data_IF_081193488922
#
_entry.id   IF_081193488922
#
_cell.length_a   1.000
_cell.length_b   1.000
_cell.length_c   1.000
_cell.angle_alpha   90.00
_cell.angle_beta   90.00
_cell.angle_gamma   90.00
#
_symmetry.space_group_name_H-M   'P 1'
#
loop_
_entity.id
_entity.type
_entity.pdbx_description
1 polymer ?
#
# COMPACT_ATOMS: atom_id res chain seq x y z
N UNK A 1 13.48 11.96 16.39
CA UNK A 1 13.64 12.10 14.30
C UNK A 1 14.62 10.70 14.10
N UNK A 2 15.00 10.08 14.13
CA UNK A 2 15.96 8.77 13.80
C UNK A 2 16.20 8.83 12.38
N UNK A 3 17.19 9.35 11.67
CA UNK A 3 17.30 9.34 10.26
C UNK A 3 17.49 8.24 9.78
N UNK A 4 16.88 7.66 8.88
CA UNK A 4 16.77 6.68 8.15
C UNK A 4 18.00 6.58 7.01
N UNK A 5 18.87 5.49 7.40
CA UNK A 5 20.14 4.99 6.82
C UNK A 5 19.61 3.84 5.80
N UNK A 6 20.17 4.83 4.53
CA UNK A 6 20.35 4.03 2.61
C UNK A 6 20.47 2.51 3.55
N UNK A 7 19.54 1.31 3.10
CA UNK A 7 19.59 0.07 3.34
C UNK A 7 19.24 -0.27 4.88
N UNK A 8 18.64 0.61 5.75
CA UNK A 8 18.01 -0.10 6.37
C UNK A 8 16.87 -0.77 6.16
N UNK A 9 15.95 -1.56 7.15
CA UNK A 9 15.03 -2.21 6.95
C UNK A 9 13.43 -2.00 7.18
N UNK A 10 12.62 -1.36 5.99
CA UNK A 10 12.15 -0.62 6.16
C UNK A 10 10.77 -1.38 6.81
N UNK A 11 10.43 -2.65 6.34
CA UNK A 11 9.48 -3.77 6.36
C UNK A 11 10.19 -4.58 6.97
N UNK A 12 9.69 -5.24 8.18
CA UNK A 12 10.01 -7.10 8.19
C UNK A 12 9.00 -7.87 8.92
N UNK A 13 8.59 -8.72 7.89
CA UNK A 13 7.86 -10.00 8.58
C UNK A 13 8.34 -10.83 9.20
N UNK A 14 8.01 -11.71 10.42
CA UNK A 14 8.81 -12.69 10.44
C UNK A 14 7.95 -13.82 11.09
N UNK A 15 7.88 -14.79 10.41
CA UNK A 15 7.18 -16.66 10.51
C UNK A 15 6.09 -16.61 10.65
N UNK A 16 5.50 -15.65 9.33
CA UNK A 16 4.22 -15.32 9.40
C UNK A 16 3.07 -16.30 8.73
N UNK A 17 2.50 -17.04 9.92
CA UNK A 17 1.66 -17.83 9.88
C UNK A 17 0.03 -17.36 9.03
N UNK A 18 -0.99 -17.94 8.18
CA UNK A 18 -1.86 -17.63 7.63
C UNK A 18 -3.11 -18.42 7.26
N UNK A 19 -4.34 -19.14 7.92
CA UNK A 19 -5.16 -20.09 7.76
C UNK A 19 -6.47 -19.37 7.44
N UNK A 20 -7.42 -20.09 6.36
CA UNK A 20 -8.71 -19.36 6.27
C UNK A 20 -9.33 -20.98 6.22
N UNK A 21 -10.02 -21.19 6.81
CA UNK A 21 -10.41 -22.57 7.31
C UNK A 21 -9.72 -23.75 7.32
N UNK A 22 -9.81 -24.92 6.59
CA UNK A 22 -8.81 -25.51 6.68
C UNK A 22 -7.82 -25.11 5.76
N UNK A 23 -7.34 -24.40 5.06
CA UNK A 23 -6.96 -23.92 3.82
C UNK A 23 -4.95 -23.28 4.80
N UNK A 24 -4.28 -23.74 4.43
CA UNK A 24 -3.25 -22.86 4.74
C UNK A 24 -2.13 -21.80 3.68
N UNK A 25 -2.84 -20.32 3.69
CA UNK A 25 -1.96 -19.59 2.72
C UNK A 25 -0.88 -19.29 3.04
N UNK A 26 -0.29 -18.81 4.24
CA UNK A 26 0.71 -18.96 4.82
C UNK A 26 1.14 -19.41 5.65
N UNK A 27 2.46 -20.13 6.17
CA UNK A 27 3.16 -21.42 6.90
C UNK A 27 4.67 -20.48 7.50
N UNK A 28 4.71 -19.94 8.12
CA UNK A 28 5.79 -19.29 8.90
C UNK A 28 6.93 -18.71 7.73
N UNK A 29 6.16 -17.83 7.20
CA UNK A 29 7.17 -17.19 5.61
C UNK A 29 7.50 -15.67 6.55
N UNK A 30 8.66 -15.82 5.90
CA UNK A 30 9.57 -14.52 5.83
C UNK A 30 9.67 -13.66 4.95
N UNK A 31 9.44 -12.18 5.54
CA UNK A 31 9.17 -11.03 4.14
C UNK A 31 9.92 -10.28 4.70
N UNK A 32 10.97 -9.23 3.83
CA UNK A 32 11.70 -8.04 4.33
C UNK A 32 11.68 -6.92 2.86
N UNK A 33 11.75 -5.90 3.19
CA UNK A 33 11.65 -4.79 2.58
C UNK A 33 13.11 -3.71 3.27
N UNK A 34 13.47 -3.07 2.39
CA UNK A 34 14.46 -2.11 3.01
C UNK A 34 14.18 -1.01 1.95
N UNK A 35 14.86 0.49 2.90
CA UNK A 35 14.63 1.52 2.35
C UNK A 35 15.23 1.52 0.58
N UNK A 36 14.41 1.97 0.07
CA UNK A 36 15.06 2.62 -1.25
C UNK A 36 15.15 1.16 -2.47
N UNK A 37 14.49 -0.19 -2.06
CA UNK A 37 14.11 -1.37 -2.14
C UNK A 37 13.03 -1.48 -3.13
N UNK A 38 13.42 -2.14 -4.61
CA UNK A 38 12.31 -2.69 -5.15
C UNK A 38 12.44 -4.40 -5.34
N UNK A 39 11.28 -4.96 -3.90
CA UNK A 39 11.39 -6.32 -4.23
C UNK A 39 10.32 -6.97 -4.74
N UNK A 40 10.36 -7.66 -5.69
CA UNK A 40 9.41 -8.51 -6.67
C UNK A 40 9.17 -9.85 -5.40
N UNK A 41 7.57 -9.85 -5.72
CA UNK A 41 6.87 -11.55 -4.85
C UNK A 41 6.86 -11.79 -5.76
N UNK A 42 7.29 -13.69 -6.09
CA UNK A 42 6.99 -14.23 -7.42
C UNK A 42 6.19 -15.80 -7.34
N UNK A 43 5.26 -16.38 -7.42
CA UNK A 43 5.02 -17.46 -7.12
C UNK A 43 4.04 -17.94 -7.86
N UNK A 44 3.42 -19.31 -7.70
CA UNK A 44 2.06 -19.64 -8.68
C UNK A 44 0.59 -19.04 -7.74
N UNK A 45 -0.60 -19.39 -8.73
CA UNK A 45 -1.52 -18.95 -8.31
C UNK A 45 -1.80 -19.34 -6.69
N UNK A 46 -2.06 -19.15 -5.62
CA UNK A 46 -2.49 -19.51 -4.46
C UNK A 46 -1.49 -19.43 -3.48
N UNK A 47 -0.11 -19.47 -3.71
CA UNK A 47 1.13 -18.92 -3.14
C UNK A 47 0.98 -18.39 -2.07
N UNK A 48 0.15 -17.39 -1.53
CA UNK A 48 -0.06 -16.57 -0.29
C UNK A 48 0.43 -15.49 -0.44
N UNK A 49 1.10 -15.18 -1.85
CA UNK A 49 1.61 -13.83 -2.63
C UNK A 49 0.46 -12.73 -1.84
N UNK A 50 -0.82 -12.55 -2.29
CA UNK A 50 -1.55 -11.87 -2.25
C UNK A 50 -2.62 -11.80 -0.29
N UNK A 51 -2.43 -12.85 0.45
CA UNK A 51 -2.18 -12.91 1.06
C UNK A 51 -1.59 -11.97 2.14
N UNK A 52 0.06 -12.49 2.06
CA UNK A 52 1.06 -11.34 2.78
C UNK A 52 1.19 -10.16 2.09
N UNK A 53 0.32 -9.36 1.07
CA UNK A 53 0.51 -8.53 1.08
C UNK A 53 -1.00 -7.55 1.86
N UNK A 54 -1.79 -8.41 2.18
CA UNK A 54 -3.52 -8.09 2.79
C UNK A 54 -2.88 -7.82 3.99
N UNK A 55 -2.05 -8.87 4.76
CA UNK A 55 -1.69 -8.66 6.00
C UNK A 55 -0.67 -7.33 6.30
N UNK A 56 0.29 -6.75 5.30
CA UNK A 56 0.73 -5.74 4.92
C UNK A 56 0.18 -4.83 4.60
N UNK A 57 -1.13 -4.64 4.43
CA UNK A 57 -2.17 -3.50 4.47
C UNK A 57 -3.03 -3.48 5.68
N UNK A 58 -2.99 -4.31 6.62
CA UNK A 58 -3.93 -4.70 7.67
C UNK A 58 -5.06 -5.22 7.28
N UNK A 59 -5.34 -5.69 6.36
CA UNK A 59 -6.72 -5.74 6.19
C UNK A 59 -6.81 -7.35 6.30
N UNK A 60 -5.79 -7.87 6.49
CA UNK A 60 -5.99 -9.69 7.48
C UNK A 60 -5.30 -9.62 8.32
N UNK A 61 -4.95 -10.14 9.78
CA UNK A 61 -4.53 -10.23 10.99
C UNK A 61 -3.39 -11.61 10.38
N UNK A 62 -2.69 -11.91 10.98
CA UNK A 62 -1.76 -13.36 10.84
C UNK A 62 -2.11 -14.18 12.18
N UNK A 63 -2.24 -14.99 11.99
CA UNK A 63 -2.61 -16.10 12.98
C UNK A 63 -1.09 -15.95 13.78
N UNK A 64 0.30 -16.17 13.41
CA UNK A 64 1.58 -16.30 13.93
C UNK A 64 2.13 -15.42 13.03
N UNK A 65 3.49 -15.37 14.44
CA UNK A 65 4.47 -14.29 14.05
C UNK A 65 4.63 -13.02 13.72
N UNK A 66 5.37 -12.03 13.59
CA UNK A 66 5.59 -10.46 13.80
C UNK A 66 5.62 -9.73 12.61
N UNK A 67 5.39 -8.66 12.57
CA UNK A 67 5.37 -7.75 11.75
C UNK A 67 6.34 -6.02 12.40
N UNK A 68 7.33 -6.10 11.88
CA UNK A 68 8.10 -4.44 12.29
C UNK A 68 7.99 -3.30 10.53
N UNK A 69 7.95 -2.33 11.00
CA UNK A 69 7.82 -1.28 10.22
C UNK A 69 8.64 -0.23 10.74
N UNK A 70 9.31 0.39 10.43
CA UNK A 70 10.44 1.65 10.54
C UNK A 70 11.19 0.82 12.34
N UNK A 71 11.40 0.04 12.49
CA UNK A 71 11.81 -0.57 13.72
C UNK A 71 11.03 -0.56 14.31
N UNK A 72 9.61 -0.26 14.48
CA UNK A 72 8.80 -0.24 15.62
C UNK A 72 7.97 -1.99 14.96
N UNK A 73 7.72 -2.94 16.04
CA UNK A 73 7.17 -4.05 16.60
C UNK A 73 5.54 -3.76 16.64
N UNK A 74 4.72 -4.71 15.91
CA UNK A 74 3.63 -4.08 15.60
C UNK A 74 2.96 -5.58 15.86
N UNK A 75 1.95 -5.62 16.62
CA UNK A 75 1.39 -7.29 16.35
C UNK A 75 0.28 -7.10 15.34
N UNK A 76 -0.30 -6.32 15.10
CA UNK A 76 -0.92 -6.08 13.93
C UNK A 76 -1.12 -5.05 13.03
N UNK A 77 -1.58 -4.80 11.91
CA UNK A 77 -1.92 -3.71 11.35
C UNK A 77 -3.26 -3.65 10.73
N UNK A 78 -4.05 -2.53 11.18
CA UNK A 78 -5.17 -1.92 10.31
C UNK A 78 -4.51 -1.20 9.00
N UNK A 79 -6.03 -1.00 8.46
CA UNK A 79 -5.88 -0.22 6.97
C UNK A 79 -5.70 1.19 7.12
N UNK A 80 -6.24 1.98 8.56
CA UNK A 80 -5.35 3.24 8.78
C UNK A 80 -4.24 3.43 9.25
N UNK A 81 -3.79 2.38 10.50
CA UNK A 81 -2.25 2.42 10.79
C UNK A 81 -1.30 2.06 9.82
N UNK A 82 -1.69 1.10 8.86
CA UNK A 82 -0.95 0.65 7.42
C UNK A 82 -0.61 2.04 6.45
N UNK A 83 -1.70 3.03 6.23
CA UNK A 83 -1.63 4.40 5.89
C UNK A 83 -0.85 5.55 6.41
N UNK A 84 -0.38 5.20 8.05
CA UNK A 84 -0.05 6.34 8.94
C UNK A 84 1.31 5.78 8.75
N UNK A 85 1.97 4.42 8.24
CA UNK A 85 3.03 4.45 8.58
C UNK A 85 3.59 4.53 7.22
N UNK A 86 2.77 4.84 5.81
CA UNK A 86 3.28 5.33 4.54
C UNK A 86 3.13 3.66 3.70
N UNK A 87 2.22 2.85 4.34
CA UNK A 87 2.14 1.70 3.47
C UNK A 87 1.33 1.85 2.43
N UNK A 88 1.22 1.81 0.79
CA UNK A 88 0.41 2.02 -0.07
C UNK A 88 0.15 0.56 -0.79
N UNK A 89 -0.69 0.31 -0.99
CA UNK A 89 -1.21 -0.44 -1.91
C UNK A 89 -2.15 -0.34 -3.80
N UNK A 90 -1.48 -0.63 -4.90
CA UNK A 90 -2.27 -0.52 -5.89
C UNK A 90 -2.87 -2.08 -5.98
N UNK A 91 -3.98 -2.32 -6.42
CA UNK A 91 -4.59 -3.40 -6.75
C UNK A 91 -4.48 -3.56 -8.36
N UNK A 92 -4.61 -5.17 -8.67
CA UNK A 92 -5.01 -5.58 -10.07
C UNK A 92 -5.97 -5.01 -10.65
N UNK A 93 -7.06 -4.78 -10.10
CA UNK A 93 -8.22 -4.05 -10.96
C UNK A 93 -8.50 -2.79 -10.61
N UNK A 94 -8.45 -1.70 -11.78
CA UNK A 94 -8.64 -0.79 -11.86
C UNK A 94 -9.79 -0.09 -10.78
N UNK A 95 -9.27 0.27 -9.19
CA UNK A 95 -10.26 1.16 -8.66
C UNK A 95 -10.87 2.34 -8.67
N UNK A 96 -10.95 2.75 -10.30
CA UNK A 96 -11.78 4.43 -10.45
C UNK A 96 -13.38 3.96 -10.02
N UNK A 97 -13.69 5.37 -9.16
CA UNK A 97 -14.64 5.41 -8.96
C UNK A 97 -15.44 6.79 -10.19
N UNK A 98 -16.12 5.88 -11.42
CA UNK A 98 -16.03 7.00 -12.72
C UNK A 98 -17.08 7.85 -12.26
N UNK A 99 -18.09 8.18 -11.33
CA UNK A 99 -19.07 9.29 -10.74
C UNK A 99 -18.06 10.31 -10.32
N UNK A 100 -16.29 10.04 -9.86
CA UNK A 100 -16.05 10.77 -9.37
C UNK A 100 -15.01 11.66 -10.16
N UNK A 101 -14.94 12.89 -10.00
CA UNK A 101 -13.72 13.52 -10.76
C UNK A 101 -12.10 13.35 -10.49
N UNK A 102 -11.39 13.20 -11.57
CA UNK A 102 -10.12 12.81 -10.91
C UNK A 102 -9.30 13.23 -9.79
N UNK A 103 -9.54 14.64 -9.54
CA UNK A 103 -9.10 14.91 -8.11
C UNK A 103 -9.82 14.19 -7.27
N UNK A 104 -10.89 13.63 -6.91
CA UNK A 104 -11.80 12.99 -6.00
C UNK A 104 -11.08 11.53 -6.23
N UNK A 105 -11.11 10.88 -7.20
CA UNK A 105 -10.45 9.45 -7.00
C UNK A 105 -8.99 9.59 -6.48
N UNK A 106 -8.21 10.94 -6.12
CA UNK A 106 -6.74 10.69 -6.40
C UNK A 106 -6.20 10.91 -4.64
N UNK A 107 -7.51 11.51 -3.90
CA UNK A 107 -7.59 12.23 -2.85
C UNK A 107 -8.75 10.71 -1.67
N UNK A 108 -9.68 10.28 -2.59
CA UNK A 108 -9.97 8.74 -2.12
C UNK A 108 -9.66 8.81 -0.72
N UNK A 109 -10.77 8.75 0.34
CA UNK A 109 -10.57 8.20 1.93
C UNK A 109 -8.93 9.17 1.89
N UNK A 110 -9.09 10.40 1.83
CA UNK A 110 -7.80 11.13 1.85
C UNK A 110 -7.93 12.55 2.11
N UNK A 111 -9.47 13.11 1.74
CA UNK A 111 -10.18 14.24 1.47
C UNK A 111 -9.43 15.51 2.46
N UNK A 112 -9.07 16.03 1.96
CA UNK A 112 -8.47 17.35 2.87
C UNK A 112 -10.02 18.22 2.96
N UNK A 113 -10.08 19.22 4.22
CA UNK A 113 -11.14 19.68 4.97
C UNK A 113 -10.91 20.71 5.21
N UNK A 114 -11.80 21.79 4.62
CA UNK A 114 -11.63 23.34 5.36
C UNK A 114 -12.33 23.55 6.38
N UNK A 115 -11.77 24.06 7.17
CA UNK A 115 -11.98 24.70 8.77
C UNK A 115 -13.01 24.60 9.53
N UNK A 116 -14.05 24.39 8.78
CA UNK A 116 -14.89 23.86 8.93
C UNK A 116 -15.67 22.49 9.04
N UNK A 117 -14.68 21.31 8.88
CA UNK A 117 -14.88 19.94 8.44
C UNK A 117 -15.49 19.28 7.00
N UNK A 118 -15.76 20.62 6.26
CA UNK A 118 -16.28 20.14 5.07
C UNK A 118 -15.25 19.72 4.14
N UNK A 119 -15.90 18.64 2.75
CA UNK A 119 -14.58 18.26 2.35
C UNK A 119 -14.14 19.69 1.47
N UNK A 120 -12.78 20.01 0.66
CA UNK A 120 -12.31 20.95 0.51
C UNK A 120 -12.10 20.59 -1.13
N UNK A 121 -12.83 20.83 -1.70
CA UNK A 121 -12.98 20.35 -3.22
C UNK A 121 -11.97 20.99 -4.08
N UNK A 122 -11.45 22.65 -4.06
CA UNK A 122 -10.97 23.31 -4.66
C UNK A 122 -9.32 22.73 -3.99
N UNK A 123 -9.05 22.50 -2.52
CA UNK A 123 -7.34 22.17 -2.47
C UNK A 123 -7.64 20.59 -3.54
N UNK A 124 -7.95 19.53 -3.25
CA UNK A 124 -7.84 18.63 -4.00
C UNK A 124 -8.06 19.01 -5.80
N UNK A 125 -8.49 20.32 -6.43
CA UNK A 125 -8.05 20.29 -7.60
C UNK A 125 -6.86 20.79 -7.83
N UNK A 126 -6.22 21.86 -6.54
CA UNK A 126 -5.01 22.34 -6.81
C UNK A 126 -3.95 21.28 -6.53
N UNK A 127 -3.94 20.53 -5.64
CA UNK A 127 -2.95 19.43 -5.38
C UNK A 127 -2.88 18.47 -6.76
N UNK A 128 -4.12 18.02 -6.94
CA UNK A 128 -4.21 17.14 -8.53
C UNK A 128 -3.20 17.72 -9.16
N UNK A 129 -3.41 19.29 -9.38
CA UNK A 129 -2.53 20.09 -10.83
C UNK A 129 -1.05 19.95 -10.32
N UNK A 130 -0.84 20.04 -8.75
CA UNK A 130 1.04 20.07 -8.69
C UNK A 130 1.27 18.71 -8.48
N UNK A 131 0.40 17.49 -8.23
CA UNK A 131 0.88 15.77 -8.72
C UNK A 131 1.09 15.79 -10.41
N UNK A 132 0.10 16.42 -11.05
CA UNK A 132 0.28 15.67 -12.53
C UNK A 132 1.74 17.00 -12.91
N UNK A 133 2.16 18.04 -12.64
CA UNK A 133 3.09 19.03 -13.46
C UNK A 133 4.31 18.14 -12.78
N UNK A 134 4.44 17.41 -11.32
CA UNK A 134 5.43 16.81 -10.78
C UNK A 134 5.61 15.45 -11.60
N UNK A 135 4.73 15.27 -12.48
CA UNK A 135 4.98 13.39 -13.20
C UNK A 135 5.79 13.81 -13.90
N UNK A 136 6.79 13.05 -14.40
CA UNK A 136 7.46 13.05 -15.76
C UNK A 136 6.27 12.34 -16.62
N UNK A 137 6.22 13.20 -18.13
CA UNK A 137 4.82 12.85 -18.80
C UNK A 137 5.45 11.18 -19.68
N UNK A 138 5.28 10.16 -18.84
CA UNK A 138 5.19 8.81 -19.41
C UNK A 138 4.53 8.98 -20.79
N UNK A 139 5.31 8.88 -21.68
CA UNK A 139 4.62 8.81 -23.00
C UNK A 139 4.30 7.53 -23.61
N UNK A 140 2.82 6.91 -23.19
CA UNK A 140 2.96 5.34 -23.41
C UNK A 140 3.94 5.05 -25.10
N UNK A 141 3.78 3.91 -25.41
CA UNK A 141 4.42 3.66 -26.82
C UNK A 141 2.96 3.46 -27.05
N UNK A 142 2.96 4.38 -28.41
CA UNK A 142 1.63 4.15 -29.64
C UNK A 142 1.31 2.56 -29.17
N UNK A 143 0.84 2.25 -28.82
CA UNK A 143 0.17 0.51 -28.78
C UNK A 143 -1.43 0.33 -30.28
N UNK A 144 -1.04 1.49 -31.33
CA UNK A 144 -1.85 1.60 -32.55
C UNK A 144 -1.57 0.49 -33.42
N UNK A 145 -2.16 -0.52 -33.62
CA UNK A 145 -2.40 -2.12 -33.49
C UNK A 145 -1.97 -3.44 -33.56
N UNK A 146 -3.27 -3.93 -32.50
CA UNK A 146 -3.54 -5.24 -32.11
C UNK A 146 -5.01 -5.32 -31.86
#
# INVERSE_FOLDING_TARGET
>A
MSATVAGSVAIEMAAISKRFGGVHALRAVDFDVRFSEIRALLGENGAGKSTILKILRGVEVPDEGTITVKGDRRSALTPRSARDLGIGMIFQEMSLVPDLTVAQNIFLANEPTTGAGLIDDRAMRDEARNIFASMISIRPPRWANC
#
